data_IF_972793611423
#
_entry.id   IF_972793611423
#
_cell.length_a   1.000
_cell.length_b   1.000
_cell.length_c   1.000
_cell.angle_alpha   90.00
_cell.angle_beta   90.00
_cell.angle_gamma   90.00
#
_symmetry.space_group_name_H-M   'P 1'
#
loop_
_entity.id
_entity.type
_entity.pdbx_description
1 polymer ?
#
# COMPACT_ATOMS: atom_id res chain seq x y z
N UNK A 1 2.21 32.23 13.80
CA UNK A 1 3.25 31.64 13.40
C UNK A 1 3.31 30.49 13.21
N UNK A 2 3.02 29.75 12.56
CA UNK A 2 2.24 28.62 11.96
C UNK A 2 3.43 27.59 12.29
N UNK A 3 3.91 27.29 13.14
CA UNK A 3 5.17 26.11 13.66
C UNK A 3 5.09 24.63 13.42
N UNK A 4 3.27 24.59 13.29
CA UNK A 4 2.44 23.37 13.15
C UNK A 4 2.16 23.14 11.79
N UNK A 5 2.03 24.25 10.86
CA UNK A 5 1.98 24.02 9.30
C UNK A 5 2.20 22.91 8.51
N UNK A 6 3.94 22.83 8.87
CA UNK A 6 4.78 21.95 8.06
C UNK A 6 4.15 20.35 8.51
N UNK A 7 3.76 19.80 9.92
CA UNK A 7 3.43 18.80 9.99
C UNK A 7 2.04 18.54 10.10
N UNK A 8 1.13 19.62 10.18
CA UNK A 8 0.00 18.78 9.53
C UNK A 8 -0.31 18.81 8.10
N UNK A 9 0.73 19.14 7.34
CA UNK A 9 0.73 19.06 5.76
C UNK A 9 1.89 17.92 5.54
N UNK A 10 2.47 17.22 6.01
CA UNK A 10 2.92 15.67 5.95
C UNK A 10 2.54 14.82 7.02
N UNK A 11 1.60 15.08 7.66
CA UNK A 11 0.41 14.10 8.01
C UNK A 11 -0.31 13.87 7.01
N UNK A 12 -1.12 14.90 6.69
CA UNK A 12 -2.23 14.96 5.51
C UNK A 12 -1.68 13.77 4.33
N UNK A 13 -0.13 14.22 4.15
CA UNK A 13 0.38 13.97 2.86
C UNK A 13 0.89 12.21 3.04
N UNK A 14 0.95 11.42 4.47
CA UNK A 14 1.49 10.38 4.77
C UNK A 14 -0.45 9.69 4.93
N UNK A 15 -1.82 10.56 5.20
CA UNK A 15 -2.69 9.50 6.11
C UNK A 15 -3.33 8.76 4.63
N UNK A 16 -2.91 8.78 3.66
CA UNK A 16 -3.32 7.82 2.33
C UNK A 16 -4.91 7.87 1.25
N UNK A 17 -5.32 9.30 1.35
CA UNK A 17 -6.57 9.30 1.30
C UNK A 17 -6.33 10.68 -0.45
N UNK A 18 -5.78 10.56 -0.93
CA UNK A 18 -5.70 10.67 -2.48
C UNK A 18 -6.54 10.62 -3.73
N UNK A 19 -7.92 10.92 -3.88
CA UNK A 19 -8.38 10.44 -4.96
C UNK A 19 -7.51 10.22 -5.90
N UNK A 20 -6.15 10.53 -5.98
CA UNK A 20 -5.22 9.88 -7.19
C UNK A 20 -4.26 8.88 -6.89
N UNK A 21 -4.25 8.25 -5.83
CA UNK A 21 -3.77 7.17 -5.56
C UNK A 21 -2.14 7.72 -5.21
N UNK A 22 -2.16 9.14 -5.14
CA UNK A 22 -0.82 9.89 -4.88
C UNK A 22 -0.01 10.07 -3.50
N UNK A 23 -0.88 9.66 -2.69
CA UNK A 23 -0.69 9.50 -1.31
C UNK A 23 -0.80 8.74 -0.23
N UNK A 24 0.20 8.67 0.94
CA UNK A 24 0.58 7.30 1.87
C UNK A 24 1.68 6.64 1.37
N UNK A 25 2.65 6.24 0.46
CA UNK A 25 3.30 5.34 0.05
C UNK A 25 4.24 5.42 0.40
N UNK A 26 5.36 3.91 0.56
CA UNK A 26 6.21 4.48 1.48
C UNK A 26 7.37 5.15 0.57
N UNK A 27 7.21 5.46 -0.76
CA UNK A 27 8.07 6.09 -0.95
C UNK A 27 7.95 8.04 -1.04
N UNK A 28 7.06 8.17 -0.08
CA UNK A 28 7.21 9.49 0.21
C UNK A 28 7.48 9.78 1.96
N UNK A 29 7.59 9.12 2.69
CA UNK A 29 8.35 9.44 3.89
C UNK A 29 9.33 9.53 3.85
N UNK A 30 10.66 9.63 2.98
CA UNK A 30 11.60 10.13 3.02
C UNK A 30 11.75 12.11 2.05
N UNK A 31 10.84 12.14 1.69
CA UNK A 31 11.16 13.16 0.82
C UNK A 31 10.59 14.31 2.18
N UNK A 32 9.50 13.51 2.75
CA UNK A 32 8.70 14.64 3.98
C UNK A 32 9.12 14.56 5.30
N UNK A 33 10.28 13.64 5.59
CA UNK A 33 11.14 13.76 6.67
C UNK A 33 12.12 14.84 6.36
N UNK A 34 12.82 15.02 5.23
CA UNK A 34 13.40 16.11 4.35
C UNK A 34 12.66 17.42 4.75
N UNK A 35 11.78 17.26 4.20
CA UNK A 35 10.80 18.46 4.04
C UNK A 35 10.98 19.01 5.88
N UNK A 36 10.23 18.24 6.64
CA UNK A 36 10.14 18.65 8.25
C UNK A 36 11.80 19.19 8.76
N UNK A 37 12.76 18.34 8.34
CA UNK A 37 13.90 18.93 9.13
C UNK A 37 14.46 19.74 8.41
N UNK A 38 14.45 20.13 7.14
CA UNK A 38 15.01 21.42 6.57
C UNK A 38 14.16 22.84 7.03
N UNK A 39 12.62 22.51 6.92
CA UNK A 39 11.79 23.51 7.36
C UNK A 39 12.50 23.97 8.85
N UNK A 40 12.23 23.32 9.82
CA UNK A 40 12.85 23.25 11.35
C UNK A 40 14.34 23.81 11.40
N UNK A 41 14.80 23.48 10.43
CA UNK A 41 16.94 23.65 10.90
C UNK A 41 16.69 25.37 10.58
N UNK A 42 15.67 25.83 9.02
CA UNK A 42 15.78 26.97 8.46
C UNK A 42 15.10 28.41 9.52
N UNK A 43 13.97 27.42 10.64
CA UNK A 43 13.81 28.00 11.56
C UNK A 43 14.77 28.20 12.42
N UNK A 44 15.37 27.38 13.20
CA UNK A 44 15.80 27.68 14.37
C UNK A 44 17.04 28.28 14.05
N UNK A 45 17.97 28.57 12.78
CA UNK A 45 18.83 29.56 12.66
C UNK A 45 18.37 30.76 12.29
N UNK A 46 17.11 31.00 12.05
CA UNK A 46 16.62 32.61 12.40
C UNK A 46 16.46 32.35 13.70
N UNK A 47 16.08 32.17 14.45
CA UNK A 47 16.16 32.15 16.26
C UNK A 47 17.41 32.41 16.65
N UNK A 48 18.51 31.73 15.91
CA UNK A 48 19.94 31.91 16.38
C UNK A 48 20.91 33.11 16.67
N UNK A 49 20.10 33.98 15.63
CA UNK A 49 19.95 35.81 15.42
C UNK A 49 19.97 36.61 16.74
N UNK A 50 18.78 35.99 17.53
CA UNK A 50 17.84 36.87 18.43
C UNK A 50 18.05 36.76 19.73
N UNK A 51 18.92 37.76 20.31
CA UNK A 51 19.48 37.61 21.62
C UNK A 51 18.37 37.79 22.89
N UNK A 52 17.92 36.83 23.17
CA UNK A 52 16.86 36.47 24.16
C UNK A 52 16.64 36.97 25.42
N UNK A 53 18.44 37.28 25.51
CA UNK A 53 18.70 38.15 27.05
C UNK A 53 19.32 39.50 26.90
N UNK A 54 19.05 40.06 25.93
CA UNK A 54 19.41 41.84 26.32
C UNK A 54 18.63 42.33 26.82
N UNK A 55 17.45 43.01 27.72
CA UNK A 55 16.83 43.61 28.46
C UNK A 55 15.30 42.44 28.73
N UNK A 56 14.51 43.32 29.89
CA UNK A 56 13.25 42.71 29.94
C UNK A 56 12.31 42.39 29.31
N UNK A 57 12.48 43.22 28.66
CA UNK A 57 11.21 43.07 27.08
C UNK A 57 11.30 42.08 26.04
N UNK A 58 12.85 41.70 26.23
CA UNK A 58 13.47 40.52 24.92
C UNK A 58 12.74 39.77 24.94
N UNK A 59 11.99 38.91 23.82
CA UNK A 59 11.05 37.58 23.31
C UNK A 59 11.73 36.59 24.09
N UNK A 60 10.42 36.23 24.54
CA UNK A 60 10.99 35.01 25.26
C UNK A 60 11.16 33.49 24.55
N UNK A 61 12.38 32.69 24.89
CA UNK A 61 13.40 32.05 24.20
C UNK A 61 12.45 30.48 24.21
N UNK A 62 11.24 29.95 24.67
CA UNK A 62 10.61 29.21 24.43
C UNK A 62 10.30 28.40 23.36
N UNK A 63 9.93 28.97 22.49
CA UNK A 63 9.39 29.05 20.85
C UNK A 63 10.92 28.31 20.08
N UNK A 64 11.62 29.38 20.47
CA UNK A 64 13.30 28.80 20.00
C UNK A 64 14.02 26.92 20.65
N UNK A 65 13.40 26.86 21.77
CA UNK A 65 14.19 25.58 22.56
C UNK A 65 12.91 24.06 22.28
N UNK A 66 11.81 24.94 21.95
CA UNK A 66 10.76 23.78 21.50
C UNK A 66 10.99 23.41 19.86
N UNK A 67 11.30 24.21 19.15
CA UNK A 67 11.77 24.24 17.88
C UNK A 67 12.70 23.45 17.59
N UNK A 68 13.70 23.09 18.14
CA UNK A 68 15.22 22.25 18.67
C UNK A 68 14.89 20.83 19.23
N UNK A 69 14.01 21.04 19.83
CA UNK A 69 13.23 20.20 20.47
C UNK A 69 12.49 19.04 19.77
N UNK A 70 11.93 19.50 18.82
CA UNK A 70 11.26 18.78 17.58
C UNK A 70 11.85 18.71 16.41
N UNK A 71 13.10 19.56 15.91
CA UNK A 71 13.89 18.91 15.40
C UNK A 71 14.87 17.62 15.76
N UNK A 72 15.37 17.73 16.82
CA UNK A 72 16.06 16.78 17.67
C UNK A 72 14.98 15.52 17.15
N UNK A 73 13.74 15.29 17.61
CA UNK A 73 12.87 14.70 17.69
C UNK A 73 12.55 13.67 16.08
N UNK A 74 12.12 14.76 15.27
CA UNK A 74 12.04 14.20 13.50
C UNK A 74 13.40 13.66 13.08
N UNK A 75 14.94 14.09 13.79
CA UNK A 75 15.82 13.90 13.53
C UNK A 75 16.41 11.83 14.02
N UNK A 76 15.89 11.61 14.95
CA UNK A 76 15.88 10.85 15.57
C UNK A 76 14.77 9.61 14.88
N UNK A 77 13.54 9.66 14.68
CA UNK A 77 12.91 8.77 13.94
C UNK A 77 13.19 9.02 12.61
N UNK A 78 13.95 10.13 11.66
CA UNK A 78 14.54 9.78 10.54
C UNK A 78 15.90 8.99 10.52
N UNK A 79 16.63 8.83 11.06
CA UNK A 79 17.69 7.85 11.51
C UNK A 79 16.80 6.06 11.58
N UNK A 80 15.58 5.92 11.76
CA UNK A 80 15.29 4.72 12.52
C UNK A 80 14.75 4.15 10.92
N UNK A 81 14.48 5.23 9.77
CA UNK A 81 14.16 4.95 8.55
C UNK A 81 15.47 3.67 7.80
N UNK A 82 16.75 4.07 8.29
CA UNK A 82 17.45 2.79 8.06
C UNK A 82 17.59 1.60 8.37
N UNK A 83 16.32 1.59 9.97
CA UNK A 83 16.32 0.00 10.24
C UNK A 83 15.49 -0.69 8.81
N UNK A 84 14.61 -0.20 8.57
CA UNK A 84 13.89 -1.21 7.26
C UNK A 84 14.62 -0.61 6.02
N UNK A 85 15.11 -1.11 4.97
CA UNK A 85 15.64 -1.38 3.71
C UNK A 85 14.32 -0.88 3.01
N UNK A 86 13.31 -1.25 2.93
CA UNK A 86 11.37 -1.06 2.37
C UNK A 86 11.51 0.28 2.38
N UNK A 87 11.74 1.39 2.79
CA UNK A 87 11.74 3.02 2.38
C UNK A 87 12.70 3.28 1.08
N UNK A 88 13.65 2.90 1.87
CA UNK A 88 14.66 2.65 0.38
C UNK A 88 14.43 2.22 -1.08
N UNK A 89 13.92 0.79 -1.04
CA UNK A 89 12.86 0.40 -1.92
C UNK A 89 12.06 0.91 -2.48
N UNK A 90 11.31 1.60 -1.65
CA UNK A 90 10.11 2.47 -1.89
C UNK A 90 10.43 3.59 -3.06
N UNK A 91 11.62 4.13 -2.38
CA UNK A 91 12.25 5.44 -3.62
C UNK A 91 12.68 5.05 -4.53
N UNK A 92 13.12 4.42 -4.58
CA UNK A 92 14.42 3.54 -6.03
C UNK A 92 13.38 3.33 -6.90
N UNK A 93 12.31 2.15 -6.16
CA UNK A 93 11.42 1.83 -7.09
C UNK A 93 10.49 2.63 -7.89
N UNK A 94 10.27 4.05 -7.20
CA UNK A 94 9.08 5.18 -7.68
C UNK A 94 10.17 5.61 -8.58
N UNK A 95 9.66 6.33 -10.01
CA UNK A 95 10.42 6.23 -11.23
C UNK A 95 10.79 7.52 -11.09
N UNK A 96 10.22 8.39 -10.27
CA UNK A 96 10.84 9.86 -10.38
C UNK A 96 11.97 10.03 -9.27
N UNK A 97 12.04 9.10 -8.26
CA UNK A 97 12.91 10.06 -7.12
C UNK A 97 14.42 8.97 -7.16
N UNK A 98 15.52 9.81 -7.24
CA UNK A 98 16.49 10.02 -7.28
C UNK A 98 17.18 9.19 -5.97
N UNK A 99 17.37 7.66 -5.66
CA UNK A 99 17.79 7.34 -4.50
C UNK A 99 18.83 6.29 -4.94
N UNK A 100 20.01 6.18 -4.17
CA UNK A 100 20.94 5.10 -4.47
C UNK A 100 21.76 4.47 -2.99
N UNK A 101 20.65 3.26 -2.51
CA UNK A 101 21.15 3.03 -1.54
C UNK A 101 21.69 1.07 -1.31
N UNK A 102 22.83 1.31 -0.65
CA UNK A 102 23.56 -0.13 -0.80
C UNK A 102 22.60 -1.12 -0.58
N UNK A 103 21.42 -0.91 0.65
CA UNK A 103 20.86 -1.68 1.48
C UNK A 103 19.21 -1.86 0.27
N UNK A 104 19.59 -1.26 -0.20
CA UNK A 104 18.20 -2.09 -1.25
C UNK A 104 19.55 -3.02 -2.01
N UNK A 105 20.29 -2.76 -2.49
CA UNK A 105 20.81 -4.01 -3.68
C UNK A 105 20.95 -5.33 -2.51
N UNK A 106 21.35 -5.09 -1.17
CA UNK A 106 21.12 -6.39 -0.03
C UNK A 106 19.93 -6.70 -0.28
N UNK A 107 18.79 -6.09 -0.07
CA UNK A 107 17.15 -6.74 -0.23
C UNK A 107 16.78 -7.25 -1.82
N UNK A 108 17.48 -6.42 -2.43
CA UNK A 108 16.99 -6.75 -4.45
C UNK A 108 17.46 -8.22 -4.18
N UNK A 109 19.09 -8.59 -3.55
CA UNK A 109 19.79 -10.03 -3.75
C UNK A 109 18.62 -10.97 -3.14
N UNK A 110 18.66 -10.41 -1.53
CA UNK A 110 17.62 -11.19 -1.23
C UNK A 110 16.38 -11.71 -1.67
N UNK A 111 15.74 -11.05 -2.49
CA UNK A 111 14.86 -11.22 -2.85
C UNK A 111 14.35 -12.08 -4.03
N UNK A 112 15.40 -11.91 -5.24
CA UNK A 112 16.11 -12.79 -5.86
C UNK A 112 16.58 -14.05 -5.34
N UNK A 113 17.47 -14.25 -4.43
CA UNK A 113 17.57 -15.76 -3.56
C UNK A 113 16.77 -16.42 -3.53
N UNK A 114 15.41 -15.66 -2.53
CA UNK A 114 14.31 -16.36 -1.79
C UNK A 114 13.52 -16.78 -2.41
N UNK A 115 13.31 -16.44 -3.74
CA UNK A 115 11.92 -16.95 -4.87
C UNK A 115 12.41 -18.28 -5.30
N UNK A 116 12.08 -19.43 -4.62
CA UNK A 116 12.26 -21.02 -5.71
C UNK A 116 11.19 -20.34 -6.77
N UNK A 117 11.85 -20.01 -8.22
CA UNK A 117 11.46 -20.37 -9.46
C UNK A 117 10.00 -20.92 -9.49
N UNK A 118 9.02 -20.04 -9.44
CA UNK A 118 7.29 -20.86 -9.51
C UNK A 118 7.14 -20.33 -10.97
N UNK A 119 8.06 -21.14 -12.10
CA UNK A 119 8.37 -21.74 -13.35
C UNK A 119 6.84 -22.65 -13.69
N UNK A 120 6.05 -21.30 -13.76
CA UNK A 120 5.02 -22.15 -14.62
C UNK A 120 5.01 -23.57 -14.94
N UNK A 121 4.79 -24.64 -15.15
CA UNK A 121 5.10 -26.02 -15.72
C UNK A 121 4.92 -25.53 -16.99
N UNK A 122 6.19 -25.51 -17.71
CA UNK A 122 5.98 -25.07 -19.46
C UNK A 122 4.98 -25.88 -19.85
N UNK A 123 3.87 -25.45 -20.53
CA UNK A 123 2.82 -26.80 -21.59
C UNK A 123 4.53 -27.69 -21.83
N UNK A 124 4.48 -28.80 -22.12
CA UNK A 124 5.52 -29.60 -22.79
C UNK A 124 5.46 -28.98 -24.06
N UNK A 125 6.03 -28.43 -24.61
CA UNK A 125 5.72 -27.77 -25.84
C UNK A 125 6.45 -28.81 -26.54
N UNK A 126 6.25 -29.42 -27.77
CA UNK A 126 6.68 -30.61 -28.52
C UNK A 126 8.30 -30.57 -29.07
N UNK A 127 8.42 -31.46 -29.12
CA UNK A 127 10.10 -31.21 -29.81
C UNK A 127 10.42 -30.42 -30.99
N UNK A 128 8.94 -30.46 -31.57
CA UNK A 128 8.81 -28.93 -33.19
C UNK A 128 9.12 -28.08 -32.74
N UNK A 129 8.47 -27.76 -31.74
CA UNK A 129 8.33 -26.16 -31.23
C UNK A 129 9.92 -25.64 -30.67
N UNK A 130 10.20 -26.55 -30.37
CA UNK A 130 12.13 -25.90 -29.69
C UNK A 130 12.63 -25.60 -31.09
N UNK A 131 12.30 -26.87 -32.27
CA UNK A 131 13.35 -26.54 -33.09
C UNK A 131 12.84 -25.64 -34.01
N UNK A 132 11.43 -25.27 -34.50
CA UNK A 132 10.91 -23.93 -34.41
C UNK A 132 11.71 -22.47 -34.23
N UNK A 133 11.50 -22.65 -32.55
CA UNK A 133 12.05 -21.26 -32.09
C UNK A 133 13.62 -21.01 -32.47
N UNK A 134 14.38 -22.44 -32.05
CA UNK A 134 15.72 -22.47 -32.73
C UNK A 134 16.03 -21.91 -33.95
N UNK A 135 15.54 -22.22 -34.95
CA UNK A 135 15.70 -21.40 -36.42
C UNK A 135 14.83 -19.81 -36.36
N UNK A 136 13.82 -20.13 -35.82
CA UNK A 136 13.33 -18.14 -35.86
C UNK A 136 14.92 -17.17 -35.11
N UNK A 137 15.24 -17.77 -34.15
CA UNK A 137 16.11 -16.87 -33.17
C UNK A 137 17.69 -17.36 -32.88
N UNK A 138 18.55 -17.35 -33.36
CA UNK A 138 19.70 -17.61 -33.54
C UNK A 138 20.08 -17.34 -32.56
N UNK A 139 20.16 -16.59 -31.76
CA UNK A 139 20.89 -16.28 -30.59
C UNK A 139 20.31 -16.75 -29.25
N UNK A 140 19.54 -17.60 -29.31
CA UNK A 140 19.42 -18.34 -27.99
C UNK A 140 20.54 -19.24 -27.85
N UNK A 141 21.33 -20.11 -28.52
CA UNK A 141 22.11 -20.94 -28.51
C UNK A 141 23.98 -20.62 -28.83
N UNK A 142 24.06 -19.44 -28.35
CA UNK A 142 25.37 -18.73 -28.12
C UNK A 142 25.12 -17.31 -27.13
N UNK A 143 24.94 -17.09 -25.70
CA UNK A 143 25.28 -16.56 -25.09
C UNK A 143 25.70 -17.21 -23.45
N UNK A 144 26.78 -17.83 -23.28
CA UNK A 144 27.41 -18.68 -22.12
C UNK A 144 28.13 -17.78 -21.50
N UNK A 145 28.30 -16.35 -21.98
CA UNK A 145 29.51 -15.30 -21.61
C UNK A 145 28.86 -13.98 -21.19
N UNK A 146 27.26 -13.69 -20.67
CA UNK A 146 26.94 -12.69 -19.70
C UNK A 146 27.05 -12.42 -18.41
N UNK A 147 27.80 -11.73 -18.17
CA UNK A 147 27.77 -11.12 -16.80
C UNK A 147 26.28 -10.75 -16.40
N UNK A 148 25.79 -11.15 -14.93
CA UNK A 148 24.32 -11.49 -15.35
C UNK A 148 24.24 -9.72 -14.57
N UNK A 149 23.85 -9.05 -15.78
CA UNK A 149 22.73 -7.95 -15.71
C UNK A 149 21.66 -7.63 -15.15
N UNK A 150 21.21 -7.81 -13.78
CA UNK A 150 20.18 -8.36 -12.83
C UNK A 150 19.49 -7.13 -13.37
N UNK A 151 18.34 -7.65 -13.43
CA UNK A 151 17.13 -7.21 -14.13
C UNK A 151 16.76 -5.31 -13.51
N UNK A 152 17.39 -5.04 -12.21
CA UNK A 152 17.28 -3.95 -11.45
C UNK A 152 18.36 -2.51 -12.46
N UNK A 153 19.74 -3.44 -12.88
CA UNK A 153 20.66 -2.97 -13.59
C UNK A 153 19.76 -2.25 -15.13
N UNK A 154 19.34 -3.48 -15.78
CA UNK A 154 18.74 -3.08 -17.04
C UNK A 154 17.52 -1.99 -16.77
N UNK A 155 16.77 -2.11 -15.89
CA UNK A 155 15.70 -1.17 -16.28
C UNK A 155 16.39 0.52 -15.49
N UNK A 156 17.73 0.48 -14.77
CA UNK A 156 18.24 2.14 -14.37
C UNK A 156 18.79 2.52 -16.06
N UNK A 157 19.31 1.72 -17.03
CA UNK A 157 19.76 1.28 -17.71
C UNK A 157 18.98 1.83 -19.23
N UNK A 158 18.24 1.64 -18.90
CA UNK A 158 17.08 1.23 -20.54
C UNK A 158 15.90 2.43 -20.56
N UNK A 159 15.04 2.24 -19.23
CA UNK A 159 13.80 3.27 -19.02
C UNK A 159 14.32 4.61 -18.93
N UNK A 160 15.30 5.37 -18.79
CA UNK A 160 15.14 6.92 -17.99
C UNK A 160 14.70 6.95 -17.18
N UNK A 161 14.35 8.14 -16.94
CA UNK A 161 14.15 8.68 -15.91
C UNK A 161 12.72 9.42 -16.19
N UNK A 162 11.46 9.14 -15.73
CA UNK A 162 9.98 8.87 -16.04
C UNK A 162 9.98 10.66 -15.08
N UNK A 163 9.30 11.46 -16.83
CA UNK A 163 9.66 12.73 -15.86
C UNK A 163 8.33 12.98 -14.64
N UNK A 164 8.94 14.32 -14.02
CA UNK A 164 8.06 14.71 -12.44
C UNK A 164 6.52 15.34 -13.39
N UNK A 165 5.54 14.38 -13.06
CA UNK A 165 4.06 14.97 -13.09
C UNK A 165 3.57 13.60 -14.27
N UNK A 166 3.80 13.16 -15.00
CA UNK A 166 3.71 12.17 -15.63
C UNK A 166 2.62 11.53 -15.28
N UNK A 167 1.71 10.65 -15.77
CA UNK A 167 1.05 9.73 -15.30
C UNK A 167 1.69 8.41 -14.36
N UNK A 168 2.60 8.27 -14.99
CA UNK A 168 3.25 6.76 -14.43
C UNK A 168 4.19 7.42 -13.19
N UNK A 169 4.43 8.53 -13.07
CA UNK A 169 5.27 8.95 -11.86
C UNK A 169 3.90 8.97 -10.95
N UNK A 170 2.43 9.61 -11.06
CA UNK A 170 1.55 10.24 -10.58
C UNK A 170 0.98 8.43 -9.85
N UNK A 171 1.03 7.53 -10.45
CA UNK A 171 0.56 6.22 -10.60
C UNK A 171 1.57 5.27 -10.50
N UNK A 172 2.80 5.24 -9.48
CA UNK A 172 3.56 4.16 -10.00
C UNK A 172 2.55 2.08 -9.87
N UNK A 173 2.16 2.16 -9.22
CA UNK A 173 1.86 0.96 -8.82
C UNK A 173 0.93 0.72 -11.05
N UNK A 174 0.44 1.28 -11.15
CA UNK A 174 0.29 1.43 -12.88
C UNK A 174 1.75 1.16 -13.97
N UNK A 175 2.31 2.05 -13.73
CA UNK A 175 4.10 1.96 -14.40
C UNK A 175 3.87 0.37 -14.40
N UNK A 176 4.68 0.13 -13.03
CA UNK A 176 5.01 -1.35 -12.67
C UNK A 176 4.25 -2.60 -13.26
N UNK A 177 2.77 -1.95 -13.40
CA UNK A 177 2.15 -3.22 -13.74
C UNK A 177 2.05 -3.45 -16.05
N UNK A 178 2.42 -1.98 -16.68
CA UNK A 178 2.67 -2.25 -17.84
C UNK A 178 4.05 -2.71 -18.06
N UNK A 179 5.16 -2.42 -17.00
CA UNK A 179 6.26 -3.26 -16.87
C UNK A 179 6.68 -4.45 -16.60
N UNK A 180 5.57 -5.07 -16.17
CA UNK A 180 5.39 -6.38 -15.72
C UNK A 180 6.36 -7.51 -16.76
N UNK A 181 5.80 -7.68 -18.28
CA UNK A 181 6.10 -8.28 -19.26
C UNK A 181 7.95 -7.93 -19.34
N UNK A 182 8.28 -6.77 -19.11
CA UNK A 182 9.62 -6.66 -19.55
C UNK A 182 10.48 -6.93 -18.39
N UNK A 183 10.38 -6.29 -16.93
CA UNK A 183 10.92 -6.91 -16.09
C UNK A 183 10.05 -7.73 -14.66
N UNK A 184 9.82 -8.77 -15.23
CA UNK A 184 8.88 -9.62 -14.34
C UNK A 184 9.31 -9.55 -12.35
N UNK A 185 10.70 -10.00 -12.12
CA UNK A 185 11.17 -9.96 -10.86
C UNK A 185 10.53 -9.04 -10.57
N UNK A 186 11.14 -7.69 -10.74
CA UNK A 186 11.24 -6.14 -10.27
C UNK A 186 9.95 -5.82 -10.05
N UNK A 187 9.60 -5.54 -10.99
CA UNK A 187 7.66 -5.36 -10.80
C UNK A 187 7.27 -6.10 -9.99
N UNK A 188 7.07 -7.36 -9.72
CA UNK A 188 6.64 -8.02 -8.60
C UNK A 188 7.41 -7.39 -7.37
N UNK A 189 8.20 -7.39 -7.15
CA UNK A 189 9.25 -6.58 -5.83
C UNK A 189 8.65 -5.39 -5.40
N UNK A 190 8.41 -4.63 -6.73
CA UNK A 190 7.89 -3.28 -6.60
C UNK A 190 6.45 -3.04 -6.33
N UNK A 191 5.66 -3.77 -6.79
CA UNK A 191 4.19 -4.12 -6.53
C UNK A 191 3.92 -4.57 -4.95
N UNK A 192 5.01 -5.30 -4.51
CA UNK A 192 4.73 -5.80 -3.13
C UNK A 192 5.30 -4.56 -2.44
N UNK A 193 6.17 -3.84 -2.82
CA UNK A 193 6.48 -2.98 -1.62
C UNK A 193 6.13 -1.31 -1.66
N UNK A 194 5.31 -1.29 -2.85
CA UNK A 194 4.72 0.43 -3.30
C UNK A 194 3.34 0.27 -2.76
N UNK A 195 2.67 -1.23 -2.67
CA UNK A 195 1.39 -1.43 -2.30
C UNK A 195 1.16 -1.07 -0.58
N UNK A 196 2.08 -1.85 0.53
CA UNK A 196 2.11 -1.34 1.77
C UNK A 196 1.83 -0.10 2.16
N UNK A 197 0.66 0.33 2.63
CA UNK A 197 0.07 1.45 3.35
C UNK A 197 1.34 1.84 4.52
N UNK A 198 2.12 3.52 4.24
CA UNK A 198 2.40 4.20 5.38
C UNK A 198 1.88 3.88 6.30
N UNK A 199 0.49 4.42 7.03
CA UNK A 199 -0.09 4.96 8.20
C UNK A 199 -0.61 3.50 8.81
N UNK A 200 -1.27 3.42 9.58
CA UNK A 200 -2.82 2.77 10.15
C UNK A 200 -3.69 3.48 9.61
N UNK A 201 -4.10 5.08 9.78
CA UNK A 201 -4.74 5.89 9.28
C UNK A 201 -6.32 5.36 8.30
N UNK A 202 -5.55 4.43 7.50
CA UNK A 202 -6.72 3.73 6.83
C UNK A 202 -7.45 3.17 8.09
N UNK A 203 -7.33 2.11 8.98
CA UNK A 203 -7.78 1.29 9.90
C UNK A 203 -8.49 2.17 10.98
N UNK A 204 -7.46 2.87 11.04
CA UNK A 204 -8.17 4.27 12.31
C UNK A 204 -9.93 4.49 11.89
N UNK A 205 -9.88 5.01 10.43
CA UNK A 205 -10.82 5.65 9.84
C UNK A 205 -11.97 4.50 9.89
N UNK A 206 -11.44 3.08 9.22
CA UNK A 206 -12.41 2.25 9.49
C UNK A 206 -13.22 1.98 10.53
N UNK A 207 -12.43 1.97 11.80
CA UNK A 207 -12.82 1.67 12.96
C UNK A 207 -13.14 2.74 13.10
N UNK A 208 -13.25 4.43 12.99
CA UNK A 208 -13.93 5.11 13.48
C UNK A 208 -15.30 5.22 12.69
N UNK A 209 -15.50 4.65 11.82
CA UNK A 209 -16.78 4.79 10.77
C UNK A 209 -17.50 3.43 11.64
N UNK A 210 -16.95 2.66 11.81
CA UNK A 210 -17.35 1.03 12.95
C UNK A 210 -17.79 1.67 14.02
N UNK A 211 -17.61 2.16 14.78
CA UNK A 211 -17.77 3.41 16.04
C UNK A 211 -18.71 3.82 16.20
N UNK A 212 -18.95 4.75 15.04
CA UNK A 212 -20.49 5.28 14.77
C UNK A 212 -22.01 4.32 14.53
N UNK A 213 -21.15 3.06 13.79
CA UNK A 213 -22.31 2.00 13.21
C UNK A 213 -22.36 0.98 14.88
N UNK A 214 -21.63 1.00 15.60
CA UNK A 214 -21.48 0.64 17.07
C UNK A 214 -22.01 1.28 18.34
N UNK A 215 -22.98 2.47 17.82
CA UNK A 215 -23.56 3.26 18.39
C UNK A 215 -24.88 2.43 19.64
N UNK A 216 -24.70 2.65 21.08
CA UNK A 216 -25.36 2.11 22.17
C UNK A 216 -26.08 1.18 21.53
N UNK A 217 -27.32 1.63 20.74
CA UNK A 217 -28.47 0.41 20.38
C UNK A 217 -27.87 -0.58 19.40
N UNK A 218 -27.02 -0.97 18.80
CA UNK A 218 -26.26 -1.94 18.42
C UNK A 218 -25.49 -2.86 18.94
N UNK A 219 -25.74 -3.39 20.09
CA UNK A 219 -24.29 -4.24 20.81
C UNK A 219 -24.90 -5.68 20.09
N UNK A 220 -25.65 -6.13 19.77
CA UNK A 220 -25.73 -7.28 19.17
C UNK A 220 -24.99 -8.21 17.97
N UNK A 221 -24.25 -7.05 17.25
CA UNK A 221 -23.61 -7.31 15.83
C UNK A 221 -22.53 -8.25 16.20
N UNK A 222 -22.59 -9.55 15.79
CA UNK A 222 -21.31 -10.08 15.81
C UNK A 222 -20.07 -10.06 14.79
N UNK A 223 -18.69 -10.18 15.57
CA UNK A 223 -17.55 -9.49 15.18
C UNK A 223 -17.35 -9.85 13.13
N UNK A 224 -17.83 -11.48 12.89
CA UNK A 224 -17.80 -11.55 11.37
C UNK A 224 -18.68 -11.12 10.82
N UNK A 225 -20.08 -10.88 11.35
CA UNK A 225 -20.75 -10.29 10.62
C UNK A 225 -20.53 -8.57 10.19
N UNK A 226 -19.93 -7.57 10.96
CA UNK A 226 -19.08 -6.96 11.41
C UNK A 226 -18.56 -6.68 10.34
N UNK A 227 -17.33 -7.85 10.13
CA UNK A 227 -16.26 -7.78 9.34
C UNK A 227 -16.70 -7.60 8.24
N UNK A 228 -17.62 -8.63 7.17
CA UNK A 228 -18.69 -8.78 6.26
C UNK A 228 -18.78 -7.38 6.00
N UNK A 229 -19.66 -7.21 6.23
CA UNK A 229 -20.75 -5.78 6.20
C UNK A 229 -19.42 -4.35 5.79
N UNK A 230 -18.04 -4.64 6.35
CA UNK A 230 -17.42 -3.95 5.98
C UNK A 230 -16.49 -4.03 5.09
N UNK A 231 -16.57 -5.15 4.43
CA UNK A 231 -15.94 -6.17 3.07
C UNK A 231 -16.66 -5.53 2.44
N UNK A 232 -17.88 -5.84 2.19
CA UNK A 232 -18.85 -5.30 1.24
C UNK A 232 -19.34 -3.62 0.94
N UNK A 233 -18.87 -3.04 2.14
CA UNK A 233 -19.56 -1.49 2.01
C UNK A 233 -17.69 -1.11 1.14
N UNK A 234 -16.59 -1.71 1.37
CA UNK A 234 -15.05 -1.77 0.67
C UNK A 234 -15.35 -1.79 -0.40
N UNK A 235 -15.87 -2.81 -1.41
CA UNK A 235 -15.87 -3.08 -1.84
C UNK A 235 -16.77 -2.46 -3.09
N UNK A 236 -17.84 -2.24 -2.65
CA UNK A 236 -18.72 -0.65 -3.05
C UNK A 236 -18.58 0.18 -3.70
N UNK A 237 -17.53 0.95 -2.37
CA UNK A 237 -16.38 1.93 -2.55
C UNK A 237 -15.63 1.84 -3.66
N UNK A 238 -15.24 0.46 -3.90
CA UNK A 238 -14.30 0.34 -4.81
C UNK A 238 -14.76 0.11 -6.71
N UNK A 239 -16.43 0.00 -6.53
CA UNK A 239 -16.77 -0.27 -7.54
C UNK A 239 -17.32 -1.49 -8.21
N UNK A 240 -16.92 -2.31 -7.21
CA UNK A 240 -16.85 -4.06 -7.33
C UNK A 240 -18.57 -4.78 -6.97
N UNK A 241 -19.33 -4.46 -7.79
CA UNK A 241 -20.84 -4.83 -7.18
C UNK A 241 -21.62 -4.43 -8.60
N UNK A 242 -23.21 -5.21 -8.66
CA UNK A 242 -23.91 -4.92 -9.31
C UNK A 242 -24.69 -3.33 -8.79
N UNK A 243 -24.72 -2.40 -9.71
CA UNK A 243 -24.97 -1.00 -9.64
C UNK A 243 -26.67 -1.46 -9.58
N UNK A 244 -27.15 -2.19 -10.05
CA UNK A 244 -28.80 -2.93 -9.78
C UNK A 244 -29.49 -2.85 -8.72
N UNK A 245 -28.65 -2.90 -6.87
CA UNK A 245 -28.98 -2.39 -5.98
C UNK A 245 -28.96 -1.11 -5.74
N UNK A 246 -28.00 -0.48 -6.37
CA UNK A 246 -28.20 1.36 -5.86
C UNK A 246 -29.13 2.14 -6.04
N UNK A 247 -30.15 1.59 -6.80
CA UNK A 247 -31.12 2.40 -7.06
C UNK A 247 -32.48 2.30 -6.02
N UNK A 248 -32.40 1.40 -5.33
CA UNK A 248 -33.40 1.26 -4.15
C UNK A 248 -33.43 2.43 -2.89
N UNK A 249 -33.97 3.33 -3.24
CA UNK A 249 -34.00 4.06 -2.18
C UNK A 249 -35.28 3.44 -1.28
N UNK A 250 -35.00 3.04 -0.26
CA UNK A 250 -35.96 2.86 1.28
C UNK A 250 -36.70 1.09 0.15
N UNK A 251 -35.41 0.60 0.58
CA UNK A 251 -36.47 -0.98 0.81
C UNK A 251 -36.74 -1.36 1.81
N UNK A 252 -38.22 -1.96 1.99
CA UNK A 252 -38.45 -1.94 2.99
C UNK A 252 -37.76 -3.25 3.65
N UNK A 253 -38.39 -3.39 5.03
CA UNK A 253 -37.84 -4.90 6.05
C UNK A 253 -38.79 -6.08 5.40
N UNK A 254 -40.24 -5.54 5.14
CA UNK A 254 -40.72 -6.81 4.34
C UNK A 254 -40.15 -6.95 2.81
N UNK A 255 -40.23 -6.21 2.11
CA UNK A 255 -39.31 -6.63 1.13
C UNK A 255 -37.92 -7.22 0.88
N UNK A 256 -37.27 -7.11 1.56
CA UNK A 256 -35.94 -7.59 2.45
C UNK A 256 -36.56 -9.37 2.53
N UNK A 257 -37.25 -9.44 3.35
CA UNK A 257 -37.87 -10.64 3.71
C UNK A 257 -38.19 -12.01 2.60
N UNK A 258 -38.85 -10.78 1.48
CA UNK A 258 -39.00 -11.51 0.27
C UNK A 258 -37.66 -11.51 -0.35
N UNK A 259 -37.36 -10.79 -0.67
CA UNK A 259 -35.86 -10.70 -1.80
C UNK A 259 -35.32 -11.91 -1.64
N UNK A 260 -34.84 -12.37 -0.10
CA UNK A 260 -33.42 -12.81 0.22
C UNK A 260 -34.14 -14.08 1.35
N UNK A 261 -35.39 -14.56 1.39
CA UNK A 261 -36.20 -15.69 2.04
C UNK A 261 -35.56 -15.89 3.71
N UNK A 262 -35.21 -14.94 3.89
CA UNK A 262 -34.59 -15.23 5.22
C UNK A 262 -34.95 -16.23 6.40
N UNK A 263 -36.63 -16.52 6.39
CA UNK A 263 -37.10 -17.09 7.10
C UNK A 263 -37.50 -18.73 7.51
N UNK A 264 -36.90 -19.34 6.32
CA UNK A 264 -36.63 -20.62 5.10
C UNK A 264 -35.26 -21.14 5.74
N UNK A 265 -35.11 -20.59 6.72
CA UNK A 265 -33.04 -21.38 6.94
C UNK A 265 -34.17 -21.48 8.37
N UNK A 266 -34.64 -22.11 8.95
CA UNK A 266 -35.12 -22.62 10.14
C UNK A 266 -36.46 -23.84 9.79
N UNK A 267 -36.14 -25.08 9.50
CA UNK A 267 -37.01 -25.84 9.63
C UNK A 267 -35.81 -27.41 9.09
N UNK A 268 -35.54 -27.63 10.36
CA UNK A 268 -34.73 -28.86 10.44
C UNK A 268 -35.52 -30.10 9.98
N UNK A 269 -35.48 -30.27 9.06
CA UNK A 269 -36.08 -31.70 8.77
C UNK A 269 -35.96 -32.92 9.86
N UNK A 270 -36.92 -33.18 10.37
CA UNK A 270 -37.29 -33.89 11.50
C UNK A 270 -38.57 -34.61 11.21
N UNK A 271 -38.77 -35.34 10.67
CA UNK A 271 -39.94 -36.53 10.71
C UNK A 271 -39.69 -37.79 9.69
N UNK A 272 -38.32 -38.27 9.72
CA UNK A 272 -39.14 -39.81 9.15
C UNK A 272 -38.73 -40.74 10.55
N UNK A 273 -39.83 -41.20 11.00
CA UNK A 273 -40.58 -42.20 11.28
C UNK A 273 -40.68 -43.04 10.95
N UNK A 274 -39.74 -43.99 10.23
CA UNK A 274 -40.74 -45.21 9.43
C UNK A 274 -41.46 -46.22 9.99
N UNK A 275 -42.52 -46.72 9.78
CA UNK A 275 -42.79 -47.68 10.36
C UNK A 275 -42.39 -49.00 10.19
N UNK A 276 -41.67 -49.90 10.94
CA UNK A 276 -41.69 -51.17 10.82
C UNK A 276 -42.90 -52.09 10.84
N UNK A 277 -43.38 -52.76 10.54
CA UNK A 277 -44.44 -53.69 10.40
C UNK A 277 -43.98 -55.44 9.65
N UNK A 278 -43.54 -55.40 10.27
CA UNK A 278 -43.89 -57.73 10.06
C UNK A 278 -42.70 -58.73 10.46
N UNK A 279 -43.85 -59.10 11.67
CA UNK A 279 -43.62 -61.07 11.37
C UNK A 279 -43.23 -61.63 12.47
N UNK A 280 -43.79 -62.87 13.42
CA UNK A 280 -43.32 -63.99 13.87
C UNK A 280 -42.49 -63.75 15.37
N UNK A 281 -42.72 -63.87 16.31
CA UNK A 281 -43.35 -65.20 16.89
C UNK A 281 -44.23 -64.84 17.93
#
# INVERSE_FOLDING_TARGET
MDALEPLKAATKRLEGRGNSGRFGCFAEVIPVFEYILNYYESRILAYEAVEYNAHDEAPEDHLAINMRAAWAKASEYYAKLDLSPAYYAATILHPWLEANNLSFRGLWAQYNTSQPAVRRPKVLSSDIDDAIDGIIDPTITSNSEEVANDEYTQWKLCEGWVEKGSEHANNPIKYWLLMQDHYPQLSKLALDVLSIPVSSCECERMFSELGDLLEPRRRGIQPRLLAAIQCVRRWRTAGLGDDKLNNRNSITDDEIEVLYGVSTWDVGDSSNTDSDSETQL
#
